data_IF_949092946687
#
_entry.id   IF_949092946687
#
_cell.length_a   1.000
_cell.length_b   1.000
_cell.length_c   1.000
_cell.angle_alpha   90.00
_cell.angle_beta   90.00
_cell.angle_gamma   90.00
#
_symmetry.space_group_name_H-M   'P 1'
#
loop_
_entity.id
_entity.type
_entity.pdbx_description
1 polymer ?
#
# COMPACT_ATOMS: atom_id res chain seq x y z
N UNK A 1 -19.93 -22.21 -12.56
CA UNK A 1 -19.63 -22.93 -13.43
C UNK A 1 -18.56 -23.72 -12.66
N UNK A 2 -17.80 -24.56 -12.23
CA UNK A 2 -17.07 -25.31 -11.05
C UNK A 2 -15.91 -24.86 -10.44
N UNK A 3 -15.24 -25.25 -9.41
CA UNK A 3 -14.02 -24.62 -9.07
C UNK A 3 -12.91 -25.49 -9.03
N UNK A 4 -13.42 -26.55 -10.34
CA UNK A 4 -11.99 -27.27 -10.70
C UNK A 4 -11.19 -26.81 -11.82
N UNK A 5 -10.86 -25.81 -12.48
CA UNK A 5 -10.35 -25.08 -12.89
C UNK A 5 -9.19 -24.01 -12.52
N UNK A 6 -9.64 -23.58 -10.86
CA UNK A 6 -8.63 -23.18 -10.43
C UNK A 6 -7.29 -23.70 -9.90
N UNK A 7 -7.77 -25.27 -9.42
CA UNK A 7 -6.46 -25.88 -8.98
C UNK A 7 -5.79 -26.85 -9.67
N UNK A 8 -6.31 -26.07 -11.10
CA UNK A 8 -5.33 -26.62 -12.75
C UNK A 8 -4.28 -25.49 -12.50
N UNK A 9 -4.43 -24.55 -12.08
CA UNK A 9 -3.72 -23.27 -12.55
C UNK A 9 -2.66 -23.06 -11.36
N UNK A 10 -3.30 -23.89 -10.19
CA UNK A 10 -1.77 -23.93 -8.93
C UNK A 10 -0.96 -24.88 -9.50
N UNK A 11 -1.19 -25.87 -9.61
CA UNK A 11 -0.33 -27.25 -10.66
C UNK A 11 -0.13 -26.44 -11.80
N UNK A 12 -0.06 -26.15 -12.65
CA UNK A 12 0.63 -24.83 -13.90
C UNK A 12 1.62 -24.10 -13.25
N UNK A 13 1.30 -23.37 -12.63
CA UNK A 13 2.20 -22.55 -11.47
C UNK A 13 3.54 -23.42 -10.64
N UNK A 14 3.26 -24.95 -10.14
CA UNK A 14 3.92 -25.65 -9.15
C UNK A 14 5.16 -26.47 -10.08
N UNK A 15 4.64 -27.06 -11.72
CA UNK A 15 5.33 -27.51 -12.16
C UNK A 15 6.52 -26.06 -12.95
N UNK A 16 5.81 -25.25 -13.18
CA UNK A 16 7.40 -24.19 -13.52
C UNK A 16 8.20 -23.58 -12.21
N UNK A 17 7.58 -23.94 -11.16
CA UNK A 17 8.51 -24.02 -9.95
C UNK A 17 9.48 -25.17 -9.68
N UNK A 18 8.66 -26.34 -9.44
CA UNK A 18 9.56 -27.69 -9.31
C UNK A 18 10.57 -27.88 -10.77
N UNK A 19 10.31 -27.49 -11.92
CA UNK A 19 11.99 -27.53 -12.90
C UNK A 19 12.34 -26.26 -13.02
N UNK A 20 12.32 -25.34 -12.54
CA UNK A 20 12.97 -24.43 -12.14
C UNK A 20 13.68 -24.22 -11.09
N UNK A 21 13.70 -25.13 -9.73
CA UNK A 21 14.94 -25.06 -9.17
C UNK A 21 16.47 -26.01 -9.60
N UNK A 22 16.29 -26.51 -10.57
CA UNK A 22 17.11 -26.80 -11.75
C UNK A 22 18.17 -25.48 -12.56
N UNK A 23 17.20 -24.56 -13.01
CA UNK A 23 17.60 -23.64 -13.32
C UNK A 23 18.76 -22.56 -13.24
N UNK A 24 19.24 -22.69 -12.23
CA UNK A 24 20.85 -21.94 -11.37
C UNK A 24 21.67 -22.23 -12.17
N UNK A 25 22.09 -22.95 -12.74
CA UNK A 25 23.07 -23.76 -13.61
C UNK A 25 23.04 -23.78 -15.16
N UNK A 26 22.53 -22.69 -15.94
CA UNK A 26 22.45 -23.04 -17.37
C UNK A 26 22.55 -23.78 -19.11
N UNK A 27 21.91 -24.67 -18.04
CA UNK A 27 21.20 -25.88 -18.59
C UNK A 27 19.79 -25.64 -19.27
N UNK A 28 19.36 -25.77 -20.31
CA UNK A 28 17.92 -25.90 -20.62
C UNK A 28 17.40 -27.15 -20.47
N UNK A 29 17.44 -27.95 -19.54
CA UNK A 29 17.20 -29.32 -19.55
C UNK A 29 15.76 -29.31 -20.25
N UNK A 30 15.64 -30.56 -20.75
CA UNK A 30 14.05 -30.19 -21.85
C UNK A 30 13.07 -31.22 -20.49
N UNK A 31 11.56 -29.51 -20.35
CA UNK A 31 11.00 -30.17 -18.83
C UNK A 31 10.51 -31.51 -19.58
N UNK A 32 10.77 -32.40 -19.16
CA UNK A 32 9.65 -33.98 -19.33
C UNK A 32 8.49 -33.71 -18.48
N UNK A 33 8.00 -34.06 -19.97
CA UNK A 33 5.96 -34.23 -19.51
C UNK A 33 5.42 -33.28 -20.21
N UNK A 34 6.09 -32.27 -20.81
CA UNK A 34 5.27 -31.25 -21.99
C UNK A 34 4.79 -32.07 -23.21
N UNK A 35 5.28 -33.30 -23.49
CA UNK A 35 4.39 -34.43 -24.55
C UNK A 35 3.25 -35.01 -24.19
N UNK A 36 2.99 -34.81 -22.66
CA UNK A 36 1.40 -35.18 -22.50
C UNK A 36 0.56 -34.41 -22.04
N UNK A 37 0.27 -33.06 -22.50
CA UNK A 37 -0.28 -31.87 -22.50
C UNK A 37 -0.62 -31.43 -23.85
N UNK A 38 -1.77 -31.50 -24.13
CA UNK A 38 -2.51 -31.05 -25.37
C UNK A 38 -1.92 -29.96 -25.99
N UNK A 39 -1.72 -29.73 -27.40
CA UNK A 39 -1.02 -28.44 -27.76
C UNK A 39 -1.47 -27.39 -27.68
N UNK A 40 -2.95 -26.72 -26.83
CA UNK A 40 -3.44 -25.41 -26.08
C UNK A 40 -2.43 -25.09 -24.91
N UNK A 41 -2.54 -26.31 -23.85
CA UNK A 41 -1.68 -26.26 -22.64
C UNK A 41 -0.46 -26.13 -23.37
N UNK A 42 0.40 -27.04 -23.91
CA UNK A 42 1.90 -26.90 -24.54
C UNK A 42 1.63 -25.31 -24.95
N UNK A 43 1.29 -24.97 -25.55
CA UNK A 43 1.50 -23.71 -26.05
C UNK A 43 1.41 -22.58 -25.40
N UNK A 44 0.42 -22.46 -24.06
CA UNK A 44 0.77 -21.52 -22.62
C UNK A 44 2.16 -21.86 -22.13
N UNK A 45 2.48 -22.88 -22.05
CA UNK A 45 3.56 -23.68 -21.08
C UNK A 45 5.00 -23.01 -22.18
N UNK A 46 4.74 -23.13 -23.16
CA UNK A 46 6.05 -22.50 -24.39
C UNK A 46 5.97 -20.99 -24.08
N UNK A 47 4.97 -20.42 -24.42
CA UNK A 47 4.57 -19.06 -24.09
C UNK A 47 5.46 -18.59 -22.82
N UNK A 48 5.00 -18.65 -21.91
CA UNK A 48 5.54 -19.06 -20.23
C UNK A 48 7.23 -19.31 -20.06
N UNK A 49 7.65 -20.03 -20.77
CA UNK A 49 8.80 -20.24 -20.95
C UNK A 49 9.72 -19.54 -21.70
N UNK A 50 9.46 -18.97 -22.90
CA UNK A 50 10.01 -17.64 -23.44
C UNK A 50 10.03 -16.05 -22.40
N UNK A 51 8.77 -16.09 -21.26
CA UNK A 51 8.86 -15.03 -20.93
C UNK A 51 9.91 -15.44 -19.94
N UNK A 52 10.03 -16.62 -19.09
CA UNK A 52 10.97 -16.75 -18.33
C UNK A 52 12.62 -16.84 -18.33
N UNK A 53 12.56 -17.27 -19.48
CA UNK A 53 14.08 -16.87 -19.99
C UNK A 53 14.50 -15.59 -20.87
N UNK A 54 13.90 -14.77 -20.54
CA UNK A 54 13.85 -13.29 -21.21
C UNK A 54 14.11 -12.55 -19.70
N UNK A 55 13.49 -13.18 -18.31
CA UNK A 55 13.98 -12.54 -16.93
C UNK A 55 15.42 -12.38 -16.63
N UNK A 56 15.96 -11.10 -16.26
CA UNK A 56 17.34 -11.47 -15.46
C UNK A 56 16.96 -12.25 -14.28
N UNK A 57 18.38 -12.48 -13.70
CA UNK A 57 18.64 -13.84 -12.66
C UNK A 57 17.95 -12.88 -11.45
N UNK A 58 18.01 -11.69 -11.13
CA UNK A 58 16.80 -10.64 -10.18
C UNK A 58 15.66 -11.22 -10.24
N UNK A 59 15.14 -10.81 -11.29
CA UNK A 59 13.71 -11.00 -11.65
C UNK A 59 13.30 -12.76 -11.77
N UNK A 60 13.94 -13.51 -12.03
CA UNK A 60 13.63 -14.90 -11.69
C UNK A 60 13.45 -15.22 -10.26
N UNK A 61 14.63 -14.77 -9.63
CA UNK A 61 14.49 -14.94 -8.31
C UNK A 61 13.60 -14.17 -7.81
N UNK A 62 12.94 -13.05 -7.83
CA UNK A 62 12.11 -12.07 -7.21
C UNK A 62 10.61 -13.09 -7.71
N UNK A 63 10.61 -13.94 -8.79
CA UNK A 63 9.22 -14.82 -9.15
C UNK A 63 9.14 -16.01 -8.24
N UNK A 64 10.34 -16.49 -8.32
CA UNK A 64 10.33 -17.94 -6.98
C UNK A 64 10.42 -17.31 -5.81
N UNK A 65 10.59 -15.82 -5.26
CA UNK A 65 10.35 -15.77 -3.95
C UNK A 65 8.89 -15.48 -3.92
N UNK A 66 8.16 -14.96 -4.87
CA UNK A 66 7.28 -14.17 -4.83
C UNK A 66 6.10 -16.06 -4.57
N UNK A 67 6.74 -17.35 -5.21
CA UNK A 67 5.88 -18.35 -5.49
C UNK A 67 6.26 -19.01 -4.27
N UNK A 68 7.13 -19.19 -2.98
CA UNK A 68 7.50 -19.43 -2.65
C UNK A 68 6.41 -19.02 -1.18
N UNK A 69 6.53 -17.72 -1.12
CA UNK A 69 4.94 -16.64 -0.44
C UNK A 69 3.91 -17.42 -0.43
N UNK A 70 3.50 -17.55 -1.83
CA UNK A 70 2.13 -17.75 -2.50
C UNK A 70 1.89 -19.37 -1.47
N UNK A 71 3.03 -19.97 -1.75
CA UNK A 71 2.95 -21.82 -0.99
C UNK A 71 2.49 -21.41 0.63
N UNK A 72 2.88 -20.75 1.03
CA UNK A 72 2.99 -20.77 2.39
C UNK A 72 1.97 -19.91 3.30
N UNK A 73 1.01 -19.26 2.17
CA UNK A 73 -0.35 -18.53 2.56
C UNK A 73 -1.59 -19.71 2.59
N UNK A 74 -2.26 -19.48 3.75
CA UNK A 74 -3.26 -19.75 4.18
C UNK A 74 -4.53 -20.08 2.80
N UNK A 75 -5.67 -20.89 3.11
CA UNK A 75 -6.24 -21.23 1.87
C UNK A 75 -7.24 -19.57 1.74
N UNK A 76 -7.40 -18.78 3.39
CA UNK A 76 -7.98 -17.74 3.29
C UNK A 76 -7.58 -16.41 3.00
N UNK A 77 -6.04 -16.72 3.22
CA UNK A 77 -5.21 -14.99 2.45
C UNK A 77 -4.90 -15.39 0.49
N UNK A 78 -4.78 -17.04 0.24
CA UNK A 78 -5.44 -17.27 -1.50
C UNK A 78 -6.33 -16.47 -1.74
N UNK A 79 -7.30 -16.75 -1.21
CA UNK A 79 -9.22 -16.41 -1.77
C UNK A 79 -9.18 -15.29 -1.75
N UNK A 80 -8.39 -14.01 -0.28
CA UNK A 80 -8.12 -12.99 -0.52
C UNK A 80 -7.43 -12.19 -1.56
N UNK A 81 -6.19 -13.08 -2.04
CA UNK A 81 -5.48 -12.30 -3.28
C UNK A 81 -6.20 -12.30 -4.03
N UNK A 82 -7.18 -13.79 -4.74
CA UNK A 82 -7.67 -13.92 -5.96
C UNK A 82 -8.88 -12.68 -5.52
N UNK A 83 -9.57 -12.66 -4.71
CA UNK A 83 -10.74 -11.12 -4.97
C UNK A 83 -10.15 -9.78 -5.32
N UNK A 84 -8.89 -9.58 -4.67
CA UNK A 84 -7.96 -8.67 -4.73
C UNK A 84 -7.66 -8.52 -6.31
N UNK A 85 -6.83 -9.72 -6.79
CA UNK A 85 -6.53 -9.55 -7.75
C UNK A 85 -7.98 -9.11 -9.28
N UNK A 86 -9.03 -10.27 -8.84
CA UNK A 86 -10.21 -9.47 -9.12
C UNK A 86 -10.39 -8.31 -9.74
N UNK A 87 -10.53 -7.94 -8.09
CA UNK A 87 -11.30 -6.38 -8.59
C UNK A 87 -9.85 -5.53 -9.53
N UNK A 88 -8.92 -5.77 -9.09
CA UNK A 88 -7.84 -5.01 -9.70
C UNK A 88 -7.92 -5.13 -11.28
N UNK A 89 -8.30 -6.03 -11.77
CA UNK A 89 -8.25 -6.78 -13.64
C UNK A 89 -9.43 -6.08 -13.87
N UNK A 90 -10.69 -5.70 -13.15
CA UNK A 90 -12.04 -5.48 -13.21
C UNK A 90 -12.05 -3.78 -13.42
N UNK A 91 -11.20 -2.86 -12.73
CA UNK A 91 -11.00 -1.49 -12.54
C UNK A 91 -10.60 -0.87 -13.87
N UNK A 92 -11.58 0.04 -14.63
CA UNK A 92 -11.24 1.12 -15.34
C UNK A 92 -10.09 1.14 -15.60
N UNK A 93 -9.18 1.35 -16.70
CA UNK A 93 -7.54 1.50 -17.35
C UNK A 93 -7.29 3.10 -16.14
N UNK A 94 -7.87 3.88 -16.47
CA UNK A 94 -7.36 5.37 -15.65
C UNK A 94 -7.32 4.75 -13.78
N UNK A 95 -8.02 4.21 -13.51
CA UNK A 95 -7.60 3.62 -12.08
C UNK A 95 -6.47 2.72 -11.96
N UNK A 96 -6.73 1.75 -12.43
CA UNK A 96 -5.55 0.55 -12.96
C UNK A 96 -4.45 1.50 -13.30
N UNK A 97 -4.05 2.17 -13.82
CA UNK A 97 -2.85 2.62 -13.73
C UNK A 97 -2.27 3.71 -12.54
N UNK A 98 -3.53 4.42 -12.21
CA UNK A 98 -2.88 4.90 -10.53
C UNK A 98 -2.56 4.12 -9.50
N UNK A 99 -3.28 2.50 -9.23
CA UNK A 99 -2.68 1.70 -8.43
C UNK A 99 -1.30 1.06 -8.96
N UNK A 100 -1.07 1.19 -10.21
CA UNK A 100 -0.02 0.48 -11.04
C UNK A 100 0.90 1.58 -10.41
N UNK A 101 0.52 2.81 -10.32
CA UNK A 101 2.03 4.35 -9.78
C UNK A 101 2.13 4.21 -8.31
N UNK A 102 1.10 4.27 -7.66
CA UNK A 102 1.11 4.02 -6.35
C UNK A 102 1.72 2.89 -5.91
N UNK A 103 1.63 1.61 -6.71
CA UNK A 103 2.07 0.17 -5.89
C UNK A 103 3.99 0.89 -6.22
N UNK A 104 4.46 1.17 -7.16
CA UNK A 104 5.36 1.17 -7.99
C UNK A 104 6.29 2.79 -6.79
N UNK A 105 5.60 3.90 -6.41
CA UNK A 105 6.21 4.68 -5.25
C UNK A 105 6.27 3.93 -4.48
N UNK A 106 5.44 3.06 -3.58
CA UNK A 106 5.75 2.57 -2.45
C UNK A 106 6.92 1.07 -2.62
N UNK A 107 7.12 0.73 -4.08
CA UNK A 107 7.99 -0.62 -4.01
C UNK A 107 9.41 0.60 -3.98
N UNK A 108 9.42 1.52 -4.54
CA UNK A 108 11.08 3.03 -4.59
C UNK A 108 10.85 3.11 -2.94
N UNK A 109 9.97 3.26 -1.95
CA UNK A 109 10.47 3.99 -0.61
C UNK A 109 11.52 3.23 -0.12
N UNK A 110 12.59 4.30 0.57
CA UNK A 110 13.12 3.59 1.36
C UNK A 110 12.93 2.66 2.51
N UNK A 111 13.48 1.20 2.95
CA UNK A 111 12.74 0.61 3.49
C UNK A 111 12.45 0.74 4.95
N UNK A 112 13.21 1.92 5.73
CA UNK A 112 12.60 2.88 6.95
C UNK A 112 11.57 2.93 6.82
N UNK A 113 11.35 3.64 5.33
CA UNK A 113 10.15 4.34 5.62
C UNK A 113 8.89 3.67 5.10
N UNK A 114 9.10 2.43 4.77
CA UNK A 114 8.26 1.15 4.56
C UNK A 114 7.76 1.02 6.00
N UNK A 115 8.93 0.51 6.69
CA UNK A 115 8.41 0.37 8.19
C UNK A 115 7.40 0.87 8.85
N UNK A 116 8.13 2.76 8.68
CA UNK A 116 7.57 3.30 9.89
C UNK A 116 5.92 3.59 9.14
N UNK A 117 5.56 3.74 8.00
CA UNK A 117 4.51 3.58 7.45
C UNK A 117 3.33 1.97 7.54
N UNK A 118 4.17 1.24 7.68
CA UNK A 118 3.65 -0.11 8.19
C UNK A 118 3.07 0.08 9.53
N UNK A 119 3.87 0.36 10.46
CA UNK A 119 3.56 0.53 11.99
C UNK A 119 2.42 1.70 12.32
N UNK A 120 2.47 2.65 11.35
CA UNK A 120 1.76 3.58 11.62
C UNK A 120 0.16 3.30 11.36
N UNK A 121 0.15 2.42 9.96
CA UNK A 121 -0.98 1.99 9.94
C UNK A 121 -1.32 0.46 11.11
N UNK A 122 -0.87 -0.26 11.41
CA UNK A 122 -1.02 -0.86 12.54
C UNK A 122 -1.58 -0.37 13.62
N UNK A 123 -1.34 0.50 14.12
CA UNK A 123 -1.52 2.08 15.10
C UNK A 123 -2.71 1.77 15.00
N UNK A 124 -3.15 2.77 13.39
CA UNK A 124 -4.38 2.40 13.13
C UNK A 124 -5.71 1.58 13.37
N UNK A 125 -4.71 0.72 13.21
CA UNK A 125 -6.15 -0.65 12.96
C UNK A 125 -6.69 -0.95 14.40
N UNK A 126 -5.54 -0.68 15.46
CA UNK A 126 -5.98 -0.85 16.70
C UNK A 126 -6.45 -0.10 17.74
N UNK A 127 -6.62 1.33 17.07
CA UNK A 127 -7.25 1.95 17.15
C UNK A 127 -8.90 1.69 17.19
N UNK A 128 -9.18 1.92 18.66
CA UNK A 128 -11.63 1.93 18.42
C UNK A 128 -12.22 2.60 17.71
N UNK A 129 -13.14 1.57 17.40
CA UNK A 129 -13.79 1.49 15.29
C UNK A 129 -14.22 3.71 15.78
N UNK A 130 -14.78 4.07 16.93
CA UNK A 130 -14.86 5.23 17.22
C UNK A 130 -13.88 6.53 16.45
N UNK A 131 -12.52 6.06 17.10
CA UNK A 131 -11.45 7.02 17.00
C UNK A 131 -11.30 6.64 15.47
N UNK A 132 -11.21 5.55 14.57
CA UNK A 132 -10.74 5.42 13.27
C UNK A 132 -11.35 6.27 12.59
N UNK A 133 -12.93 6.13 12.88
CA UNK A 133 -14.04 6.63 12.12
C UNK A 133 -13.83 8.43 12.20
N UNK A 134 -13.59 9.24 13.18
CA UNK A 134 -13.07 10.30 13.28
C UNK A 134 -12.46 10.70 12.78
N UNK A 135 -11.16 9.77 12.40
CA UNK A 135 -10.04 10.27 11.45
C UNK A 135 -10.08 10.07 9.99
N UNK A 136 -11.33 9.35 9.27
CA UNK A 136 -11.12 8.75 8.69
C UNK A 136 -12.43 10.19 7.82
N UNK A 137 -13.58 10.72 8.81
CA UNK A 137 -14.31 11.99 8.52
C UNK A 137 -13.60 13.29 8.20
N UNK A 138 -12.50 13.18 9.00
CA UNK A 138 -11.46 14.33 9.42
C UNK A 138 -10.32 14.62 7.96
N UNK A 139 -10.10 13.30 7.60
CA UNK A 139 -9.21 13.11 6.32
C UNK A 139 -10.61 13.30 5.07
N UNK A 140 -11.81 12.80 4.99
CA UNK A 140 -12.22 13.29 3.77
C UNK A 140 -12.69 14.60 3.76
N UNK A 141 -13.19 14.85 4.93
CA UNK A 141 -13.36 16.79 4.84
C UNK A 141 -11.93 17.44 4.20
N UNK A 142 -10.75 17.05 4.96
CA UNK A 142 -9.32 17.61 4.09
C UNK A 142 -9.59 17.87 2.66
N UNK A 143 -9.88 16.14 2.47
CA UNK A 143 -9.64 16.14 0.71
C UNK A 143 -10.81 17.13 -0.08
N UNK A 144 -11.84 17.22 1.18
CA UNK A 144 -13.30 18.32 0.08
C UNK A 144 -12.66 19.80 0.52
N UNK A 145 -11.68 20.14 0.64
CA UNK A 145 -11.53 21.46 0.79
C UNK A 145 -10.30 21.75 -0.42
N UNK A 146 -10.85 23.14 -1.18
CA UNK A 146 -10.28 23.77 -1.64
C UNK A 146 -8.25 23.40 -1.96
N UNK A 147 -7.41 23.34 -2.65
CA UNK A 147 -6.25 23.27 -2.66
C UNK A 147 -5.23 24.26 -1.88
N UNK A 148 -5.88 25.52 -2.64
CA UNK A 148 -4.91 26.68 -1.47
C UNK A 148 -5.80 26.49 0.23
N UNK A 149 -6.44 26.05 0.45
CA UNK A 149 -7.33 25.46 1.87
C UNK A 149 -6.04 24.24 2.30
N UNK A 150 -6.35 23.20 1.78
CA UNK A 150 -5.14 22.39 2.08
C UNK A 150 -3.63 22.45 2.71
N UNK A 151 -3.48 23.16 1.14
CA UNK A 151 -1.74 23.48 1.51
C UNK A 151 -1.76 24.46 3.22
N UNK A 152 -2.81 25.35 3.46
CA UNK A 152 -2.95 26.43 4.67
C UNK A 152 -2.31 25.72 5.98
N UNK A 153 -3.62 24.56 5.40
CA UNK A 153 -3.50 23.53 7.15
C UNK A 153 -2.21 23.09 6.38
N UNK A 154 -1.55 22.29 5.80
CA UNK A 154 -0.71 21.75 5.56
C UNK A 154 1.05 22.49 6.27
N UNK A 155 1.06 23.74 5.64
CA UNK A 155 1.81 24.64 6.20
C UNK A 155 2.06 24.70 7.47
N UNK A 156 0.57 25.13 7.95
CA UNK A 156 0.27 25.21 9.75
C UNK A 156 0.33 24.10 10.42
N UNK A 157 0.45 23.23 9.91
CA UNK A 157 0.99 21.80 10.31
C UNK A 157 2.47 21.27 10.68
N UNK A 158 2.92 21.93 9.67
CA UNK A 158 4.53 21.77 9.23
C UNK A 158 4.73 22.83 10.01
N UNK A 159 4.64 24.12 10.39
CA UNK A 159 5.41 24.85 11.56
C UNK A 159 5.50 24.88 12.73
N UNK A 160 3.60 24.13 13.27
CA UNK A 160 3.56 23.94 14.28
C UNK A 160 4.75 21.97 14.93
N UNK A 161 4.95 21.05 14.07
CA UNK A 161 5.77 20.35 13.80
C UNK A 161 6.84 20.81 14.16
N UNK A 162 7.52 21.93 14.16
CA UNK A 162 8.96 22.64 13.86
C UNK A 162 9.16 23.53 15.21
N UNK A 163 7.94 23.87 15.90
CA UNK A 163 7.99 24.19 17.26
C UNK A 163 8.56 23.52 18.40
N UNK A 164 9.01 24.21 19.19
CA UNK A 164 9.82 23.65 20.53
C UNK A 164 8.78 23.30 20.73
N UNK A 165 8.91 22.00 22.21
CA UNK A 165 8.01 21.71 22.96
C UNK A 165 7.53 22.78 24.11
N UNK A 166 8.43 23.67 24.56
CA UNK A 166 8.25 24.35 25.13
C UNK A 166 7.21 25.53 24.66
N UNK A 167 7.30 26.30 23.74
CA UNK A 167 6.99 27.08 22.87
C UNK A 167 5.29 26.16 22.57
N UNK A 168 5.08 25.11 22.18
CA UNK A 168 3.66 24.94 22.19
C UNK A 168 3.14 24.38 23.74
N UNK A 169 3.84 24.04 24.75
CA UNK A 169 3.69 24.31 25.97
C UNK A 169 2.92 25.65 26.61
N UNK A 170 3.96 26.79 25.94
CA UNK A 170 3.21 28.15 26.58
C UNK A 170 2.59 28.50 25.37
N UNK A 171 1.91 28.34 24.54
CA UNK A 171 0.55 28.58 23.60
C UNK A 171 -0.52 27.87 24.22
N UNK A 172 -0.81 26.26 24.83
CA UNK A 172 -1.58 26.03 25.29
C UNK A 172 -1.93 26.44 26.67
N UNK A 173 -1.10 27.10 27.49
CA UNK A 173 -0.93 27.61 29.07
C UNK A 173 -1.94 28.78 28.75
N UNK A 174 -1.18 29.74 27.46
CA UNK A 174 -1.87 31.14 27.30
C UNK A 174 -3.02 30.69 27.22
N UNK A 175 -3.68 29.59 26.13
CA UNK A 175 -4.71 29.49 25.09
C UNK A 175 -5.75 28.65 26.54
N UNK A 176 -5.47 28.33 27.27
CA UNK A 176 -6.30 27.64 28.77
C UNK A 176 -6.82 29.08 29.26
N UNK A 177 -5.89 29.98 29.35
CA UNK A 177 -6.00 30.74 30.61
C UNK A 177 -6.51 31.69 29.83
N UNK A 178 -7.19 32.06 28.83
CA UNK A 178 -7.64 33.39 28.19
C UNK A 178 -9.37 33.51 27.83
N UNK A 179 -9.63 34.20 28.05
CA UNK A 179 -11.12 34.54 28.09
C UNK A 179 -11.37 33.95 27.07
N UNK A 180 -13.22 33.78 26.46
CA UNK A 180 -13.80 33.60 25.34
C UNK A 180 -13.31 34.83 24.33
N UNK A 181 -13.24 35.89 24.09
CA UNK A 181 -12.67 36.91 23.61
C UNK A 181 -11.05 37.36 23.38
N UNK A 182 -10.80 36.57 24.44
CA UNK A 182 -8.84 36.95 24.30
C UNK A 182 -8.48 35.74 23.00
N UNK A 183 -9.35 34.21 23.12
CA UNK A 183 -9.35 33.26 22.66
C UNK A 183 -9.80 34.03 21.25
N UNK A 184 -10.66 34.20 20.84
CA UNK A 184 -11.35 34.28 19.76
C UNK A 184 -9.92 35.60 18.60
N UNK A 185 -9.85 36.70 19.31
CA UNK A 185 -8.28 37.21 19.28
C UNK A 185 -7.54 36.30 18.13
N UNK A 186 -6.82 35.87 19.51
CA UNK A 186 -5.99 34.35 18.96
C UNK A 186 -6.23 33.64 17.91
N UNK A 187 -7.36 32.87 17.77
CA UNK A 187 -7.75 32.41 16.78
C UNK A 187 -7.75 33.00 15.19
N UNK A 188 -8.46 34.54 15.58
CA UNK A 188 -8.52 36.02 14.72
C UNK A 188 -6.42 36.13 14.08
N UNK A 189 -6.07 35.98 15.14
CA UNK A 189 -4.58 36.21 14.76
C UNK A 189 -3.90 35.00 14.17
N UNK A 190 -4.00 33.76 14.84
CA UNK A 190 -4.21 32.38 13.80
C UNK A 190 -4.23 32.08 12.77
N UNK A 191 -5.33 32.49 12.29
CA UNK A 191 -6.08 32.61 11.12
C UNK A 191 -5.68 33.47 9.87
N UNK A 192 -4.72 34.71 10.25
CA UNK A 192 -4.44 35.58 9.49
C UNK A 192 -2.39 35.33 9.39
N UNK A 193 -2.22 35.10 10.54
CA UNK A 193 -0.60 34.26 11.19
C UNK A 193 -0.84 33.35 10.26
N UNK A 194 -0.15 33.12 8.82
CA UNK A 194 -0.48 31.32 8.35
C UNK A 194 0.96 31.23 9.31
N UNK A 195 0.45 29.90 9.95
CA UNK A 195 0.82 29.31 10.67
C UNK A 195 0.25 28.43 12.09
N UNK A 196 -0.67 28.66 12.38
CA UNK A 196 -1.57 28.38 14.08
C UNK A 196 -2.99 27.46 13.47
N UNK A 197 -2.22 26.01 13.81
CA UNK A 197 -3.55 25.07 14.06
C UNK A 197 -3.75 25.38 15.54
N UNK A 198 -5.22 25.30 15.99
CA UNK A 198 -6.00 25.57 17.50
C UNK A 198 -5.74 24.27 17.36
N UNK A 199 -4.78 24.40 19.20
CA UNK A 199 -4.89 23.19 19.66
C UNK A 199 -5.76 22.53 19.78
N UNK A 200 -5.32 21.19 19.45
CA UNK A 200 -6.70 20.35 19.27
C UNK A 200 -7.11 20.63 20.34
N UNK A 201 -8.64 20.23 20.73
CA UNK A 201 -9.22 19.90 22.41
C UNK A 201 -9.10 18.58 21.88
N UNK A 202 -8.53 18.09 22.62
CA UNK A 202 -8.09 16.78 23.52
C UNK A 202 -9.40 16.60 24.01
N UNK A 203 -10.18 15.43 23.60
CA UNK A 203 -10.89 14.61 24.22
C UNK A 203 -10.33 13.30 23.77
#
# INVERSE_FOLDING_TARGET
MTGRTLARAAVLAAALVAGALEVAWGQTAPIEGLERLTPDERAIVEKNLERWQKLSPDERQRVIENYRHWQSMTPEERQAARRNFTRFRDLPPAEKQRVLEDFQRWTELPEARRRELQQAWERFQRLPPERRERIQQRFQHFQSLPPEQQQRLMRNYQRWQQMSPERRRELRERWERATPDERARMRERLRREPGATRPEEGR
#
